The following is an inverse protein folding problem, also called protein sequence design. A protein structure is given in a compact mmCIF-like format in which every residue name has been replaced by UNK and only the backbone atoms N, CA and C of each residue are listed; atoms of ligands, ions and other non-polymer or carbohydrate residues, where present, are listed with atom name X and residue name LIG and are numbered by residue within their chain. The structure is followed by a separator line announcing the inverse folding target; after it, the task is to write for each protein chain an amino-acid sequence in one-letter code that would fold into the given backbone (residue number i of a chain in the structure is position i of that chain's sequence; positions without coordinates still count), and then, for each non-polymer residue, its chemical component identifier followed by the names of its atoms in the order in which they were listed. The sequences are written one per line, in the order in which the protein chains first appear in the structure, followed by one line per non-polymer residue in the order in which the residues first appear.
data_IF_768835848936
#
_entry.id   IF_768835848936
#
_cell.length_a   1.000
_cell.length_b   1.000
_cell.length_c   1.000
_cell.angle_alpha   90.00
_cell.angle_beta   90.00
_cell.angle_gamma   90.00
#
_symmetry.space_group_name_H-M   'P 1'
#
loop_
_entity.id
_entity.type
_entity.pdbx_description
1 polymer ?
#
# COMPACT_ATOMS: atom_id res chain seq x y z
N UNK A 1 25.30 -33.17 -41.92
CA UNK A 1 25.26 -32.09 -41.67
C UNK A 1 23.96 -31.29 -41.06
N UNK A 2 23.41 -31.54 -39.74
CA UNK A 2 22.29 -30.81 -39.66
C UNK A 2 21.78 -29.62 -38.72
N UNK A 3 22.04 -28.32 -38.98
CA UNK A 3 22.13 -27.23 -38.17
C UNK A 3 20.69 -27.35 -37.79
N UNK A 4 20.87 -27.33 -36.00
CA UNK A 4 19.73 -26.83 -35.27
C UNK A 4 19.52 -25.74 -34.96
N UNK A 5 18.48 -24.69 -35.72
CA UNK A 5 18.05 -23.60 -35.40
C UNK A 5 17.94 -23.82 -33.84
N UNK A 6 17.96 -23.00 -32.90
CA UNK A 6 18.27 -23.22 -31.43
C UNK A 6 16.25 -21.44 -31.47
N UNK A 7 15.51 -22.26 -30.98
CA UNK A 7 13.89 -20.95 -31.09
C UNK A 7 15.04 -19.57 -29.81
N UNK A 8 15.05 -18.51 -30.52
CA UNK A 8 14.79 -17.43 -29.70
C UNK A 8 13.78 -17.54 -28.69
N UNK A 9 13.83 -17.83 -27.90
CA UNK A 9 12.67 -17.74 -26.66
C UNK A 9 12.31 -16.17 -26.34
N UNK A 10 11.36 -15.05 -26.69
CA UNK A 10 11.30 -14.33 -27.08
C UNK A 10 10.43 -14.11 -25.45
N UNK A 11 11.08 -13.36 -25.03
CA UNK A 11 10.36 -12.79 -23.40
C UNK A 11 9.27 -11.64 -23.62
N UNK A 12 8.27 -12.30 -23.68
CA UNK A 12 7.39 -11.13 -23.80
C UNK A 12 7.09 -10.55 -22.49
N UNK A 13 7.72 -9.31 -22.16
CA UNK A 13 7.38 -8.60 -21.16
C UNK A 13 6.11 -8.41 -21.38
N UNK A 14 5.33 -8.57 -20.52
CA UNK A 14 4.04 -7.79 -20.57
C UNK A 14 4.08 -6.68 -19.70
N UNK A 15 4.10 -5.88 -20.15
CA UNK A 15 3.74 -4.55 -19.79
C UNK A 15 2.03 -4.40 -19.46
N UNK A 16 1.84 -4.92 -18.18
CA UNK A 16 0.60 -4.64 -17.86
C UNK A 16 0.33 -3.36 -17.66
N UNK A 17 0.01 -2.60 -19.21
CA UNK A 17 -0.35 -1.43 -18.86
C UNK A 17 -1.92 -1.27 -18.10
N UNK A 18 -1.49 -0.13 -17.10
CA UNK A 18 -2.64 -0.28 -16.27
C UNK A 18 -4.23 0.22 -17.07
N UNK A 19 -5.03 -0.01 -16.85
CA UNK A 19 -6.62 -0.18 -17.27
C UNK A 19 -6.63 1.61 -17.62
N UNK A 20 -7.53 2.12 -19.08
CA UNK A 20 -8.01 3.52 -18.91
C UNK A 20 -7.99 4.34 -17.78
N UNK A 21 -8.63 3.45 -16.98
CA UNK A 21 -9.45 4.11 -15.30
C UNK A 21 -8.07 4.80 -15.18
N UNK A 22 -6.80 4.15 -15.00
CA UNK A 22 -5.60 5.01 -14.52
C UNK A 22 -4.97 6.20 -15.14
N UNK A 23 -5.03 6.33 -16.38
CA UNK A 23 -4.34 7.52 -17.21
C UNK A 23 -4.93 9.10 -17.28
N UNK A 24 -6.50 9.19 -16.12
CA UNK A 24 -6.78 9.89 -16.25
C UNK A 24 -5.76 10.58 -14.61
N UNK A 25 -5.12 9.92 -13.97
CA UNK A 25 -4.48 10.52 -12.77
C UNK A 25 -3.14 10.37 -13.21
N UNK A 26 -2.57 10.48 -14.08
CA UNK A 26 -1.00 10.92 -14.70
C UNK A 26 -1.08 12.56 -14.35
N UNK A 27 -1.79 13.68 -14.57
CA UNK A 27 -2.12 14.83 -14.35
C UNK A 27 -1.72 15.53 -13.16
N UNK A 28 -1.71 15.12 -12.14
CA UNK A 28 -2.00 15.61 -10.27
C UNK A 28 -0.50 15.40 -10.17
N UNK A 29 0.54 14.15 -10.87
CA UNK A 29 2.00 14.10 -10.07
C UNK A 29 1.79 13.82 -8.78
N UNK A 30 2.35 14.44 -7.98
CA UNK A 30 3.07 14.14 -6.76
C UNK A 30 1.74 14.76 -5.70
N UNK A 31 0.98 15.59 -5.88
CA UNK A 31 -0.34 15.48 -5.11
C UNK A 31 -1.79 14.99 -4.97
N UNK A 32 -0.99 13.41 -5.26
CA UNK A 32 -2.37 12.51 -4.74
C UNK A 32 -2.13 11.99 -2.96
N UNK A 33 -0.45 12.75 -2.92
CA UNK A 33 -0.21 11.87 -1.95
C UNK A 33 -0.47 12.32 -0.43
N UNK A 34 -1.26 13.02 -0.34
CA UNK A 34 -1.93 14.01 0.86
C UNK A 34 -3.33 13.03 0.90
N UNK A 35 -4.40 11.78 0.39
CA UNK A 35 -5.57 12.14 0.41
C UNK A 35 -5.67 11.10 1.94
N UNK A 36 -6.55 11.42 2.65
CA UNK A 36 -6.63 10.33 4.08
C UNK A 36 -5.87 10.55 5.41
N UNK A 37 -4.44 11.57 4.63
CA UNK A 37 -3.26 11.93 6.05
C UNK A 37 -4.31 12.59 6.96
N UNK A 38 -5.06 13.46 6.26
CA UNK A 38 -5.54 14.33 7.56
C UNK A 38 -7.00 13.44 8.36
N UNK A 39 -7.74 12.09 7.61
CA UNK A 39 -8.20 11.57 8.65
C UNK A 39 -7.79 10.81 9.78
N UNK A 40 -8.12 11.31 10.81
CA UNK A 40 -6.94 10.98 12.38
C UNK A 40 -6.81 9.47 12.15
N UNK A 41 -8.16 8.57 11.77
CA UNK A 41 -7.76 6.87 11.69
C UNK A 41 -6.66 6.60 10.98
N UNK A 42 -6.37 7.02 9.71
CA UNK A 42 -5.57 6.38 8.34
C UNK A 42 -4.18 7.04 8.96
N UNK A 43 -4.55 8.61 9.48
CA UNK A 43 -2.57 9.16 9.97
C UNK A 43 -2.52 8.29 11.48
N UNK A 44 -3.16 7.71 11.95
CA UNK A 44 -2.47 6.97 13.54
C UNK A 44 -1.89 5.72 13.15
N UNK A 45 -2.41 5.00 11.56
CA UNK A 45 -2.92 3.20 11.63
C UNK A 45 -1.31 3.70 10.87
N UNK A 46 -1.36 4.71 9.68
CA UNK A 46 0.40 4.61 9.18
C UNK A 46 1.56 4.85 10.35
N UNK A 47 1.30 5.10 10.92
CA UNK A 47 2.43 5.04 12.07
C UNK A 47 2.91 3.50 12.65
N UNK A 48 1.88 3.23 12.87
CA UNK A 48 2.20 1.56 13.62
C UNK A 48 3.03 0.84 13.13
N UNK A 49 2.84 0.62 11.54
CA UNK A 49 4.28 -0.17 10.85
C UNK A 49 5.07 0.40 10.95
N UNK A 50 5.67 1.72 11.01
CA UNK A 50 6.66 2.49 10.93
C UNK A 50 7.33 2.14 12.73
N UNK A 51 6.67 2.03 13.61
CA UNK A 51 7.17 1.74 14.90
C UNK A 51 7.37 0.63 14.91
N UNK A 52 7.17 -0.51 14.27
CA UNK A 52 7.22 -1.88 13.85
C UNK A 52 8.36 -2.21 13.82
N UNK A 53 8.90 -1.71 12.46
CA UNK A 53 9.63 -1.89 11.68
C UNK A 53 10.93 -1.33 12.25
N UNK A 54 11.02 0.12 13.03
CA UNK A 54 11.92 0.77 14.15
C UNK A 54 12.09 -0.85 15.14
N UNK A 55 11.00 -0.92 15.79
CA UNK A 55 10.81 -2.47 16.82
C UNK A 55 12.21 -3.22 16.77
N UNK A 56 11.93 -3.91 15.38
CA UNK A 56 12.05 -5.18 14.89
C UNK A 56 13.49 -4.82 14.15
N UNK A 57 14.06 -4.28 14.49
CA UNK A 57 15.67 -3.50 14.33
C UNK A 57 16.60 -3.71 15.62
N UNK A 58 15.71 -3.65 16.49
CA UNK A 58 16.51 -3.30 17.57
C UNK A 58 16.36 -4.73 18.78
N UNK A 59 15.57 -5.78 18.38
CA UNK A 59 15.59 -6.93 19.05
C UNK A 59 16.65 -8.04 18.11
N UNK A 60 17.54 -7.46 17.86
CA UNK A 60 18.46 -8.72 17.19
C UNK A 60 19.84 -8.48 17.50
N UNK A 61 19.97 -7.68 18.71
CA UNK A 61 21.56 -7.79 19.92
C UNK A 61 20.83 -7.79 21.02
N UNK A 62 20.28 -8.73 21.71
CA UNK A 62 19.97 -9.22 23.01
C UNK A 62 19.99 -10.93 22.72
N UNK A 63 20.78 -11.38 23.11
CA UNK A 63 21.37 -13.30 23.11
C UNK A 63 19.98 -13.43 24.50
N UNK A 64 19.10 -13.52 24.36
CA UNK A 64 17.96 -13.68 25.54
C UNK A 64 18.01 -15.48 25.47
N UNK A 65 19.07 -15.54 26.57
CA UNK A 65 19.09 -17.30 27.47
C UNK A 65 17.55 -17.57 27.52
N UNK A 66 17.26 -18.92 27.50
CA UNK A 66 15.66 -18.92 27.25
C UNK A 66 15.36 -19.58 29.30
N UNK A 67 14.41 -18.44 29.38
CA UNK A 67 13.62 -18.39 31.15
C UNK A 67 12.66 -19.80 30.79
N UNK A 68 13.24 -21.30 31.70
CA UNK A 68 12.36 -22.46 31.44
C UNK A 68 11.07 -22.14 32.49
N UNK A 69 9.57 -22.08 31.61
CA UNK A 69 8.54 -21.80 32.88
C UNK A 69 7.80 -21.14 32.74
N UNK A 70 8.06 -19.57 31.67
CA UNK A 70 6.63 -18.53 31.40
C UNK A 70 5.58 -19.09 30.26
N UNK A 71 5.01 -19.94 30.92
CA UNK A 71 3.84 -20.70 30.44
C UNK A 71 2.64 -19.42 30.23
N UNK A 72 2.74 -18.24 29.06
CA UNK A 72 1.60 -17.18 29.09
C UNK A 72 0.25 -18.00 29.13
N UNK A 73 -0.07 -17.74 30.16
CA UNK A 73 -1.76 -18.07 30.80
C UNK A 73 -2.77 -18.35 29.20
N UNK A 74 -3.07 -19.55 29.32
CA UNK A 74 -4.81 -19.87 28.29
C UNK A 74 -5.44 -18.58 27.90
N UNK A 75 -5.39 -17.74 29.28
CA UNK A 75 -6.61 -16.44 29.06
C UNK A 75 -5.56 -15.42 28.18
N UNK A 76 -4.14 -15.41 28.01
CA UNK A 76 -3.23 -13.83 27.41
C UNK A 76 -3.37 -14.60 25.85
N UNK A 77 -3.48 -16.12 25.67
CA UNK A 77 -3.92 -16.35 24.39
C UNK A 77 -4.53 -16.21 23.59
N UNK A 78 -5.67 -15.95 24.61
CA UNK A 78 -7.26 -15.87 24.19
C UNK A 78 -7.70 -14.56 23.90
N UNK A 79 -6.91 -13.45 24.42
CA UNK A 79 -7.36 -12.07 23.75
C UNK A 79 -7.19 -12.56 21.98
N UNK A 80 -8.26 -12.53 21.22
CA UNK A 80 -8.46 -12.75 20.32
C UNK A 80 -8.04 -12.01 19.10
N UNK A 81 -6.96 -12.19 18.29
CA UNK A 81 -6.40 -11.70 17.48
C UNK A 81 -7.22 -10.61 17.02
N UNK A 82 -7.02 -9.43 16.70
CA UNK A 82 -8.08 -8.28 16.23
C UNK A 82 -8.09 -8.52 14.73
N UNK A 83 -9.30 -8.90 14.08
CA UNK A 83 -9.48 -9.07 12.74
C UNK A 83 -9.48 -8.28 11.98
N UNK A 84 -8.51 -7.83 10.86
CA UNK A 84 -8.44 -6.93 10.41
C UNK A 84 -9.30 -6.86 9.32
N UNK A 85 -10.13 -8.09 9.38
CA UNK A 85 -11.27 -7.87 7.80
C UNK A 85 -12.49 -7.60 8.49
N UNK A 86 -13.30 -6.59 7.27
CA UNK A 86 -14.40 -5.88 7.45
C UNK A 86 -15.62 -6.07 6.50
N UNK A 87 -17.13 -5.80 7.12
CA UNK A 87 -18.17 -6.28 6.31
C UNK A 87 -18.16 -5.36 5.39
N UNK A 88 -18.26 -5.32 3.65
CA UNK A 88 -18.07 -4.22 2.82
C UNK A 88 -19.82 -3.62 3.05
N UNK A 89 -19.52 -1.94 2.94
CA UNK A 89 -21.55 -1.53 2.77
C UNK A 89 -20.52 -0.26 1.72
N UNK A 90 -22.19 -0.31 0.69
CA UNK A 90 -22.17 0.67 -0.31
C UNK A 90 -22.24 1.92 -0.08
N UNK A 91 -22.30 2.17 0.88
CA UNK A 91 -22.72 3.59 1.20
C UNK A 91 -21.56 4.27 1.95
N UNK A 92 -20.46 3.65 2.74
CA UNK A 92 -18.87 3.76 3.00
C UNK A 92 -18.23 4.42 1.47
N UNK A 93 -18.37 3.21 0.68
CA UNK A 93 -17.48 3.19 -0.72
C UNK A 93 -17.65 4.67 -1.21
N UNK A 94 -19.17 4.88 -1.34
CA UNK A 94 -20.02 6.00 -2.58
C UNK A 94 -19.24 7.38 -1.10
N UNK A 95 -18.98 6.86 -0.33
CA UNK A 95 -18.67 8.53 0.54
C UNK A 95 -17.18 8.89 0.76
N UNK A 96 -16.70 7.64 0.62
CA UNK A 96 -15.01 7.80 0.63
C UNK A 96 -15.05 7.94 -1.50
N UNK A 97 -15.79 7.54 -2.05
CA UNK A 97 -15.24 7.77 -3.41
C UNK A 97 -15.90 9.41 -3.94
N UNK A 98 -16.22 9.94 -3.08
CA UNK A 98 -16.89 11.29 -3.40
C UNK A 98 -15.78 12.05 -2.99
N UNK A 99 -15.57 11.20 -1.52
CA UNK A 99 -14.44 12.31 -0.88
C UNK A 99 -12.96 12.80 -1.88
N UNK A 100 -13.07 11.52 -2.04
CA UNK A 100 -11.81 11.22 -3.02
C UNK A 100 -11.64 11.97 -4.37
N UNK A 101 -13.11 12.24 -4.87
CA UNK A 101 -13.14 12.96 -6.21
C UNK A 101 -12.99 14.21 -5.72
N UNK A 102 -13.46 15.08 -4.91
CA UNK A 102 -13.55 16.62 -4.48
C UNK A 102 -11.77 16.61 -3.70
N UNK A 103 -10.94 15.59 -3.36
CA UNK A 103 -9.89 16.00 -3.30
C UNK A 103 -9.16 16.12 -4.55
N UNK A 104 -8.80 15.31 -5.52
CA UNK A 104 -8.68 15.39 -6.67
C UNK A 104 -8.96 16.52 -7.37
N UNK A 105 -10.36 16.76 -7.59
CA UNK A 105 -10.65 17.89 -8.08
C UNK A 105 -10.08 19.42 -7.01
N UNK A 106 -9.86 19.51 -5.76
CA UNK A 106 -9.05 20.29 -5.62
C UNK A 106 -7.54 20.80 -5.84
N UNK A 107 -6.93 19.66 -6.38
CA UNK A 107 -5.51 19.20 -6.09
C UNK A 107 -4.96 19.61 -7.70
N UNK A 108 -6.07 19.23 -8.34
CA UNK A 108 -5.96 20.20 -10.05
C UNK A 108 -7.12 20.62 -10.25
N UNK A 109 -7.39 21.85 -10.07
CA UNK A 109 -8.58 22.98 -10.92
C UNK A 109 -8.69 22.84 -12.04
N UNK A 110 -7.75 22.91 -12.79
CA UNK A 110 -7.64 22.94 -14.22
C UNK A 110 -8.26 21.75 -14.70
N UNK A 111 -8.62 20.54 -14.31
CA UNK A 111 -8.73 19.26 -14.65
C UNK A 111 -10.06 18.24 -13.97
N UNK A 112 -10.44 19.36 -12.76
CA UNK A 112 -11.35 19.07 -11.80
C UNK A 112 -12.05 18.28 -12.16
N UNK A 113 -13.35 18.55 -12.73
CA UNK A 113 -14.35 17.75 -13.31
C UNK A 113 -13.78 16.74 -14.01
N UNK A 114 -13.29 16.85 -14.76
CA UNK A 114 -12.88 15.71 -15.55
C UNK A 114 -12.30 14.36 -14.20
N UNK A 115 -11.56 14.82 -13.61
CA UNK A 115 -10.65 13.77 -12.49
C UNK A 115 -11.92 13.29 -11.96
N UNK A 116 -13.00 14.28 -11.05
CA UNK A 116 -13.93 13.81 -10.73
C UNK A 116 -14.79 12.56 -11.45
N UNK A 117 -15.51 13.14 -12.68
CA UNK A 117 -15.91 12.22 -13.29
C UNK A 117 -14.81 10.41 -13.66
N UNK A 118 -13.82 10.84 -13.74
CA UNK A 118 -12.68 9.49 -13.56
C UNK A 118 -12.85 8.43 -12.70
N UNK A 119 -12.94 9.71 -11.45
CA UNK A 119 -12.89 8.98 -10.16
C UNK A 119 -15.02 8.03 -9.66
N UNK A 120 -15.39 8.92 -10.05
CA UNK A 120 -17.01 8.42 -10.40
C UNK A 120 -17.00 7.25 -11.08
N UNK A 121 -17.07 7.37 -12.70
CA UNK A 121 -17.20 6.43 -13.55
C UNK A 121 -16.52 4.83 -13.60
N UNK A 122 -15.19 5.08 -12.86
CA UNK A 122 -14.16 3.78 -12.47
C UNK A 122 -14.10 3.40 -11.93
N UNK A 123 -14.17 1.60 -11.82
CA UNK A 123 -13.89 0.76 -10.77
C UNK A 123 -12.29 0.98 -10.22
N UNK A 124 -12.60 2.33 -9.47
CA UNK A 124 -10.97 2.14 -8.78
C UNK A 124 -10.64 0.84 -7.74
N UNK A 125 -11.63 0.62 -7.26
CA UNK A 125 -11.24 -0.42 -5.81
C UNK A 125 -10.93 -1.78 -6.77
N UNK A 126 -11.80 -2.24 -7.79
CA UNK A 126 -11.97 -2.95 -8.87
C UNK A 126 -10.46 -3.41 -9.14
N UNK A 127 -10.25 -2.15 -10.39
CA UNK A 127 -8.79 -2.25 -10.90
C UNK A 127 -7.65 -2.46 -9.64
N UNK A 128 -7.87 -2.26 -8.17
CA UNK A 128 -6.78 -2.49 -7.46
C UNK A 128 -7.20 -3.75 -7.19
N UNK A 129 -8.00 -4.28 -6.76
CA UNK A 129 -7.84 -5.66 -6.44
C UNK A 129 -7.46 -6.76 -7.55
N UNK A 130 -7.88 -6.27 -8.98
CA UNK A 130 -7.42 -6.60 -9.92
C UNK A 130 -5.65 -7.22 -9.73
N UNK A 131 -5.06 -5.85 -9.67
CA UNK A 131 -3.73 -5.42 -9.42
C UNK A 131 -2.84 -6.19 -8.31
N UNK A 132 -3.49 -6.47 -7.46
CA UNK A 132 -2.85 -6.93 -6.38
C UNK A 132 -3.06 -8.61 -5.96
N UNK A 133 -4.09 -9.23 -6.48
CA UNK A 133 -4.90 -10.35 -6.17
C UNK A 133 -3.53 -11.29 -6.73
N UNK A 134 -2.96 -10.88 -7.98
CA UNK A 134 -1.18 -12.02 -7.71
C UNK A 134 -0.48 -12.17 -6.54
N UNK A 135 -0.66 -11.43 -5.91
CA UNK A 135 0.43 -10.83 -4.29
C UNK A 135 -0.91 -11.73 -3.45
N UNK A 136 -2.02 -12.20 -3.62
CA UNK A 136 -2.79 -12.71 -2.41
C UNK A 136 -3.44 -11.77 -1.87
N UNK A 137 -3.39 -10.24 -2.50
CA UNK A 137 -4.36 -9.17 -1.27
C UNK A 137 -5.34 -9.26 -2.04
N UNK A 138 -6.29 -8.85 -1.42
CA UNK A 138 -7.92 -8.82 -1.50
C UNK A 138 -8.75 -7.70 -0.72
N UNK A 139 -9.88 -7.06 -1.56
CA UNK A 139 -10.64 -6.45 -0.55
C UNK A 139 -11.90 -7.22 0.47
N UNK A 140 -11.79 -6.41 1.26
CA UNK A 140 -12.70 -6.91 2.37
C UNK A 140 -11.52 -7.04 3.93
N UNK A 141 -10.46 -6.71 3.63
CA UNK A 141 -9.17 -6.18 4.74
C UNK A 141 -8.17 -5.16 4.75
N UNK A 142 -8.37 -4.89 5.65
CA UNK A 142 -7.44 -3.41 6.10
C UNK A 142 -5.97 -3.88 5.52
N UNK A 143 -5.37 -5.30 6.63
CA UNK A 143 -3.98 -5.10 6.49
C UNK A 143 -3.91 -5.45 4.82
N UNK A 144 -4.37 -6.22 4.18
CA UNK A 144 -4.03 -6.29 2.48
C UNK A 144 -4.16 -4.96 1.87
N UNK A 145 -5.21 -4.30 1.98
CA UNK A 145 -5.13 -2.42 1.65
C UNK A 145 -3.61 -1.58 2.06
N UNK A 146 -3.27 -1.31 3.25
CA UNK A 146 -2.52 -1.00 4.00
C UNK A 146 -1.02 -2.00 3.71
N UNK A 147 -1.16 -3.12 3.38
CA UNK A 147 0.40 -4.05 2.62
C UNK A 147 0.64 -3.26 1.31
N UNK A 148 -0.68 -3.66 0.33
CA UNK A 148 0.13 -3.16 -1.23
C UNK A 148 0.42 -2.02 -1.24
N UNK A 149 -0.59 -0.88 -0.08
CA UNK A 149 -0.18 0.31 0.16
C UNK A 149 1.43 0.98 -0.13
N UNK A 150 1.97 0.39 1.38
CA UNK A 150 2.97 0.10 1.62
C UNK A 150 4.69 -0.39 1.13
N UNK A 151 3.82 -1.21 0.35
CA UNK A 151 4.57 -2.14 -0.90
C UNK A 151 4.96 -1.33 -1.85
N UNK A 152 4.08 -0.63 -2.12
CA UNK A 152 4.18 -0.10 -3.42
C UNK A 152 5.06 1.81 -3.30
N UNK A 153 4.69 2.03 -2.04
CA UNK A 153 5.46 3.43 -1.92
C UNK A 153 6.77 3.17 -1.76
N UNK A 154 7.20 2.12 -1.18
CA UNK A 154 9.14 1.33 -1.08
C UNK A 154 9.39 1.09 -2.74
N UNK A 155 8.67 0.79 -3.46
CA UNK A 155 9.12 0.17 -4.76
C UNK A 155 9.48 1.89 -5.28
N UNK A 156 8.77 2.49 -5.31
CA UNK A 156 8.61 4.04 -5.67
C UNK A 156 9.83 4.46 -5.54
N UNK A 157 9.90 4.82 -4.02
CA UNK A 157 10.96 5.65 -3.46
C UNK A 157 12.47 4.44 -3.44
N UNK A 158 12.46 3.42 -3.94
CA UNK A 158 13.39 3.01 -4.19
C UNK A 158 13.73 2.26 -5.86
N UNK A 159 13.23 2.62 -7.04
CA UNK A 159 12.91 2.83 -8.11
C UNK A 159 12.87 1.17 -8.35
N UNK A 160 12.13 0.56 -7.57
CA UNK A 160 12.20 -1.22 -8.17
C UNK A 160 10.62 -1.31 -8.70
N UNK A 161 10.72 -1.95 -9.77
CA UNK A 161 9.61 -2.14 -10.63
C UNK A 161 8.19 -3.36 -10.19
N UNK A 162 9.18 -4.25 -9.37
CA UNK A 162 8.23 -5.13 -8.95
C UNK A 162 8.83 -5.71 -7.50
N UNK A 163 7.83 -6.02 -6.37
CA UNK A 163 8.33 -7.21 -5.42
C UNK A 163 7.44 -8.11 -5.59
N UNK A 164 8.47 -9.16 -5.32
CA UNK A 164 7.86 -10.73 -5.81
C UNK A 164 6.42 -11.05 -4.33
N UNK A 165 5.70 -12.04 -4.41
CA UNK A 165 4.83 -12.54 -3.81
C UNK A 165 5.21 -12.66 -2.48
N UNK A 166 6.19 -13.80 -1.98
CA UNK A 166 6.93 -13.72 -0.37
C UNK A 166 7.25 -12.76 0.33
N UNK A 167 7.68 -11.83 -0.55
CA UNK A 167 7.77 -10.28 -0.10
C UNK A 167 6.93 -9.44 0.47
N UNK A 168 6.06 -9.73 -0.48
CA UNK A 168 4.46 -9.09 -0.09
C UNK A 168 3.94 -9.52 1.56
N UNK A 169 3.85 -11.43 0.83
CA UNK A 169 3.56 -11.80 2.01
C UNK A 169 4.31 -11.60 3.76
N UNK A 170 4.91 -11.71 3.07
CA UNK A 170 6.20 -10.85 4.81
C UNK A 170 5.97 -9.22 5.04
N UNK A 171 5.31 -8.37 4.26
CA UNK A 171 4.56 -7.48 4.72
C UNK A 171 3.29 -7.37 5.23
N UNK A 172 2.72 -8.31 4.74
CA UNK A 172 1.45 -8.52 5.19
C UNK A 172 1.55 -9.21 6.16
N UNK A 173 2.21 -10.30 7.07
CA UNK A 173 2.44 -10.50 8.46
C UNK A 173 2.51 -9.74 9.14
N UNK A 174 3.19 -8.78 9.17
CA UNK A 174 3.95 -7.52 9.71
C UNK A 174 2.73 -6.45 10.03
N UNK A 175 2.18 -6.30 8.75
CA UNK A 175 0.91 -4.82 8.93
C UNK A 175 0.14 -5.91 9.86
N UNK A 176 -0.24 -7.27 9.89
CA UNK A 176 -1.29 -7.95 10.24
C UNK A 176 -1.21 -8.10 11.69
N UNK A 177 0.10 -8.16 12.71
CA UNK A 177 0.67 -8.03 13.53
C UNK A 177 0.55 -7.07 14.24
N UNK A 178 0.74 -5.57 13.55
CA UNK A 178 1.47 -4.46 14.33
C UNK A 178 -0.31 -3.88 14.30
N UNK A 179 -1.41 -3.91 13.01
CA UNK A 179 -2.84 -3.84 13.58
C UNK A 179 -3.68 -4.21 14.60
N UNK A 180 -3.58 -6.06 14.63
CA UNK A 180 -3.57 -6.76 15.90
C UNK A 180 -3.44 -6.62 17.13
N UNK A 181 -2.34 -5.65 17.32
CA UNK A 181 -1.60 -5.40 18.73
C UNK A 181 -2.28 -3.58 18.93
N UNK A 182 -2.55 -3.21 17.68
CA UNK A 182 -2.71 -1.50 18.12
C UNK A 182 -4.39 -1.57 18.44
N UNK A 183 -4.67 -0.91 20.05
CA UNK A 183 -5.78 -0.57 20.79
C UNK A 183 -6.77 0.47 20.11
N UNK A 184 -6.45 1.23 19.31
CA UNK A 184 -7.04 2.13 18.35
C UNK A 184 -7.85 1.44 17.07
N UNK A 185 -7.14 0.47 16.41
CA UNK A 185 -7.30 -0.20 15.49
C UNK A 185 -8.86 -1.37 15.92
N UNK A 186 -8.41 -1.31 17.22
CA UNK A 186 -9.25 -2.87 17.57
C UNK A 186 -10.58 -2.02 17.89
N UNK A 187 -10.61 -0.34 18.46
CA UNK A 187 -12.15 -0.39 17.88
C UNK A 187 -12.97 0.19 16.97
N UNK A 188 -12.10 0.50 15.96
CA UNK A 188 -12.98 0.26 14.22
C UNK A 188 -14.21 -0.50 14.36
N UNK A 189 -15.30 -0.10 14.07
CA UNK A 189 -15.95 -1.07 13.43
C UNK A 189 -16.17 -1.32 12.09
N UNK A 190 -16.58 -1.64 11.24
CA UNK A 190 -16.63 -2.56 9.77
C UNK A 190 -16.46 -1.18 8.83
N UNK A 191 -17.68 -0.20 8.90
CA UNK A 191 -17.60 1.12 8.13
C UNK A 191 -15.89 1.63 8.70
N UNK A 192 -15.42 1.98 9.84
CA UNK A 192 -14.19 2.52 10.03
C UNK A 192 -13.26 1.45 9.13
N UNK A 193 -13.18 0.85 9.60
CA UNK A 193 -12.19 -0.23 8.62
C UNK A 193 -12.12 -0.40 7.23
N UNK A 194 -13.66 -0.22 6.60
CA UNK A 194 -13.68 -0.18 5.49
C UNK A 194 -13.09 0.98 4.95
N UNK A 195 -13.75 2.21 5.52
CA UNK A 195 -13.17 3.46 5.01
C UNK A 195 -11.35 3.87 4.90
N UNK A 196 -10.70 3.23 5.61
CA UNK A 196 -9.45 3.30 5.65
C UNK A 196 -8.59 2.58 4.96
N UNK A 197 -9.57 1.00 4.36
CA UNK A 197 -9.07 0.25 3.66
C UNK A 197 -9.05 0.89 2.33
N UNK A 198 -10.23 1.41 1.90
CA UNK A 198 -10.50 2.62 0.66
C UNK A 198 -9.24 3.16 0.32
N UNK A 199 -9.13 4.49 1.62
CA UNK A 199 -8.31 5.15 1.42
C UNK A 199 -7.01 4.81 1.03
N UNK A 200 -6.68 3.65 1.63
CA UNK A 200 -5.10 2.80 1.28
C UNK A 200 -5.50 2.59 -0.65
N UNK A 201 -6.36 2.25 -0.79
CA UNK A 201 -6.57 1.18 -2.14
C UNK A 201 -6.51 2.69 -3.11
N UNK A 202 -7.43 3.69 -2.70
CA UNK A 202 -7.21 5.23 -3.68
C UNK A 202 -6.09 5.56 -4.05
N UNK A 203 -5.20 5.81 -2.49
CA UNK A 203 -4.14 6.30 -2.74
C UNK A 203 -2.73 5.45 -3.61
N UNK A 204 -2.91 3.55 -3.89
CA UNK A 204 -2.71 3.25 -4.67
C UNK A 204 -2.29 3.17 -6.06
N UNK A 205 -3.78 3.30 -6.23
CA UNK A 205 -4.42 3.09 -7.61
C UNK A 205 -4.06 4.47 -8.45
N UNK A 206 -3.64 5.77 -7.17
CA UNK A 206 -3.49 7.15 -7.86
C UNK A 206 -1.69 6.82 -8.56
N UNK A 207 -1.20 7.00 -6.93
CA UNK A 207 0.18 6.97 -7.14
C UNK A 207 0.46 5.56 -8.02
N UNK A 208 0.46 4.70 -7.67
CA UNK A 208 0.67 3.83 -8.77
C UNK A 208 0.34 4.32 -10.53
N UNK A 209 -0.41 4.96 -10.67
CA UNK A 209 -0.58 5.28 -12.17
C UNK A 209 0.27 6.27 -12.64
N UNK A 210 0.54 7.56 -11.59
CA UNK A 210 1.51 8.43 -12.16
C UNK A 210 2.61 7.78 -12.03
N UNK A 211 3.27 7.18 -11.29
CA UNK A 211 4.23 6.11 -11.58
C UNK A 211 4.58 5.27 -12.47
N UNK A 212 3.67 4.71 -13.10
CA UNK A 212 3.58 3.80 -14.05
C UNK A 212 3.48 4.67 -15.44
N UNK A 213 3.28 5.67 -15.82
CA UNK A 213 2.98 6.73 -16.70
C UNK A 213 4.17 7.49 -16.65
N UNK A 214 4.77 7.87 -15.26
CA UNK A 214 6.01 8.17 -15.75
C UNK A 214 7.67 7.07 -16.56
N UNK A 215 7.34 5.89 -15.44
CA UNK A 215 8.21 4.60 -16.20
C UNK A 215 7.47 4.72 -17.83
N UNK A 216 6.75 4.72 -18.00
CA UNK A 216 6.26 4.07 -19.85
C UNK A 216 6.81 5.31 -20.57
N UNK A 217 6.72 6.86 -20.27
CA UNK A 217 6.89 7.62 -21.23
C UNK A 217 8.48 7.92 -20.50
N UNK A 218 9.40 7.42 -19.85
CA UNK A 218 10.51 7.57 -19.22
C UNK A 218 11.20 8.83 -18.95
N UNK A 219 10.28 9.64 -18.35
CA UNK A 219 9.98 10.68 -17.74
C UNK A 219 10.85 10.46 -16.47
N UNK A 220 12.19 10.22 -16.44
CA UNK A 220 13.15 10.22 -15.27
C UNK A 220 13.15 11.57 -14.14
N UNK A 221 12.61 12.86 -14.71
CA UNK A 221 12.45 13.65 -14.06
C UNK A 221 11.19 13.61 -12.93
N UNK A 222 9.95 13.07 -13.50
CA UNK A 222 8.67 13.27 -12.46
C UNK A 222 8.77 11.93 -11.67
N UNK A 223 9.24 10.68 -12.52
CA UNK A 223 9.81 9.12 -11.85
C UNK A 223 10.40 9.82 -10.30
N UNK A 224 11.95 10.44 -10.54
CA UNK A 224 12.49 11.07 -9.40
C UNK A 224 11.18 12.01 -8.13
N UNK A 225 10.85 13.10 -8.91
CA UNK A 225 9.61 13.26 -8.08
C UNK A 225 8.96 12.88 -7.01
N UNK A 226 8.10 12.01 -7.98
CA UNK A 226 7.55 10.86 -7.16
C UNK A 226 7.92 10.17 -6.23
N UNK A 227 9.21 9.54 -6.37
CA UNK A 227 10.06 9.15 -5.60
C UNK A 227 10.61 9.74 -3.87
N UNK A 228 11.14 10.91 -4.39
CA UNK A 228 11.32 11.94 -3.44
C UNK A 228 10.04 12.23 -2.26
N UNK A 229 9.14 12.10 -3.32
CA UNK A 229 8.05 12.81 -2.53
C UNK A 229 7.08 11.64 -1.48
N UNK A 230 7.48 10.59 -2.07
CA UNK A 230 7.32 9.16 -1.66
C UNK A 230 8.15 8.99 0.14
N UNK A 231 8.95 9.25 -0.27
CA UNK A 231 10.14 9.30 0.57
C UNK A 231 10.02 10.42 2.12
N UNK A 232 9.77 11.64 1.32
CA UNK A 232 9.44 12.28 2.26
C UNK A 232 8.07 12.62 3.10
N UNK A 233 7.47 11.51 2.80
CA UNK A 233 5.95 11.65 3.20
C UNK A 233 6.41 10.63 4.35
N UNK A 234 6.67 9.32 4.25
CA UNK A 234 7.01 8.18 4.90
C UNK A 234 7.58 8.62 6.04
N UNK A 235 8.59 10.00 5.64
CA UNK A 235 9.78 10.51 6.87
C UNK A 235 8.66 11.23 7.51
N UNK A 236 8.47 11.86 6.82
CA UNK A 236 7.33 13.05 8.01
C UNK A 236 6.09 12.54 8.70
N UNK A 237 5.52 11.58 8.03
CA UNK A 237 4.17 11.13 8.58
C UNK A 237 4.25 10.10 9.39
N UNK A 238 5.57 9.32 9.09
CA UNK A 238 5.84 8.21 9.59
C UNK A 238 7.01 7.83 10.65
N UNK A 239 7.68 8.82 10.60
CA UNK A 239 8.97 8.54 11.32
C UNK A 239 10.00 7.48 10.39
N UNK A 240 9.52 7.17 8.74
CA UNK A 240 9.99 6.37 8.24
C UNK A 240 10.85 6.88 7.21
N UNK A 241 12.56 6.33 6.87
CA UNK A 241 12.79 6.52 5.68
C UNK A 241 12.85 5.29 4.83
N UNK A 242 12.26 5.35 3.88
CA UNK A 242 11.77 3.91 3.08
C UNK A 242 13.41 3.38 2.48
N UNK A 243 14.18 4.42 2.12
CA UNK A 243 15.25 3.99 1.36
C UNK A 243 16.26 3.42 2.17
N UNK A 244 16.25 3.30 3.53
CA UNK A 244 16.70 2.65 4.66
C UNK A 244 16.24 1.16 4.76
N UNK A 245 15.38 1.51 4.31
CA UNK A 245 14.48 -0.37 4.52
C UNK A 245 14.59 -1.20 2.91
N UNK A 246 15.17 -2.35 3.75
CA UNK A 246 14.89 -2.96 2.69
C UNK A 246 13.97 -4.70 2.39
N UNK A 247 13.28 -4.49 1.43
CA UNK A 247 12.39 -5.55 1.57
C UNK A 247 12.82 -6.92 1.34
N UNK A 248 11.83 -7.89 2.39
CA UNK A 248 12.96 -9.44 2.47
C UNK A 248 11.38 -9.77 2.96
N UNK A 249 11.45 -11.95 2.54
CA UNK A 249 10.67 -12.58 2.48
C UNK A 249 10.00 -12.51 4.37
N UNK A 250 10.66 -11.73 5.01
CA UNK A 250 10.47 -11.28 6.37
C UNK A 250 9.41 -10.55 6.57
N UNK A 251 9.15 -9.38 5.46
CA UNK A 251 8.73 -7.92 5.25
C UNK A 251 9.56 -7.13 5.38
N UNK A 252 9.64 -5.83 5.38
CA UNK A 252 10.86 -4.72 6.27
C UNK A 252 11.38 -4.65 7.17
N UNK A 253 12.39 -4.64 6.96
CA UNK A 253 13.75 -4.99 7.66
C UNK A 253 14.46 -3.66 7.55
N UNK A 254 15.51 -2.90 8.67
CA UNK A 254 16.53 -2.14 8.49
C UNK A 254 18.01 -2.55 7.98
#
# INVERSE_FOLDING_TARGET
MTRRLVPALSAVALMIGLPAAAQDFSSIGTQYMDFGSSMMSVGQMNNVLGSTVQRGGRTRSTTARPVPGASLSAQQRNAGAVSTRYRPSPAVSTRVRGQFADFVAKRDPANGERLRQAVQQKDLLGAWEKHVSVDGLRRGDVADAMTAYWVQNWQIANNVPFANRAQVQGVRGQVSRALGSNPAFARLDDAGKQEMAEVFMLNFVAQGSAFSDANAKKNTTLSRQLSEAAVARFRNEMSVDLRQLKLTEAGFVR
#
